data_IF_758119615221
#
_entry.id   IF_758119615221
#
_cell.length_a   1.000
_cell.length_b   1.000
_cell.length_c   1.000
_cell.angle_alpha   90.00
_cell.angle_beta   90.00
_cell.angle_gamma   90.00
#
_symmetry.space_group_name_H-M   'P 1'
#
loop_
_entity.id
_entity.type
_entity.pdbx_description
1 polymer ?
#
# COMPACT_ATOMS: atom_id res chain seq x y z
N UNK A 1 20.12 33.59 2.32
CA UNK A 1 19.94 32.84 3.39
C UNK A 1 19.09 31.57 3.43
N UNK A 2 19.89 30.29 2.99
CA UNK A 2 19.58 28.90 3.08
C UNK A 2 19.96 28.29 4.31
N UNK A 3 19.73 27.92 5.29
CA UNK A 3 20.00 27.70 6.01
C UNK A 3 21.11 26.01 5.80
N UNK A 4 22.25 25.44 6.01
CA UNK A 4 22.51 24.50 5.87
C UNK A 4 21.97 23.21 6.50
N UNK A 5 21.47 22.51 5.68
CA UNK A 5 21.13 20.89 6.32
C UNK A 5 22.13 20.02 6.44
N UNK A 6 22.37 20.28 7.39
CA UNK A 6 23.51 18.57 7.47
C UNK A 6 22.76 17.45 7.78
N UNK A 7 22.86 16.47 6.97
CA UNK A 7 22.54 15.30 7.17
C UNK A 7 23.22 14.68 7.70
N UNK A 8 22.27 13.51 8.51
CA UNK A 8 22.64 12.94 10.02
C UNK A 8 23.76 11.76 9.68
N UNK A 9 25.21 12.21 10.53
CA UNK A 9 26.39 11.19 9.86
C UNK A 9 25.83 9.66 10.65
N UNK A 10 26.32 8.56 9.24
CA UNK A 10 26.04 7.27 9.52
C UNK A 10 26.35 6.90 10.53
N UNK A 11 25.63 6.68 11.94
CA UNK A 11 25.43 5.52 13.03
C UNK A 11 25.01 3.90 12.06
N UNK A 12 26.76 3.64 11.69
CA UNK A 12 27.02 2.20 11.15
C UNK A 12 27.64 1.57 12.37
N UNK A 13 27.45 0.55 13.30
CA UNK A 13 28.45 0.01 13.74
C UNK A 13 28.66 0.42 15.93
N UNK A 14 28.16 -0.04 16.51
CA UNK A 14 27.91 -0.46 17.83
C UNK A 14 27.11 -1.09 18.50
N UNK A 15 26.66 -2.46 17.97
CA UNK A 15 26.44 -3.28 18.38
C UNK A 15 27.40 -3.88 19.88
N UNK A 16 27.19 -3.44 21.05
CA UNK A 16 28.26 -4.79 22.08
C UNK A 16 27.48 -3.39 23.33
N UNK A 17 26.66 -4.80 23.99
CA UNK A 17 26.56 -5.00 25.38
C UNK A 17 26.47 -4.21 26.41
N UNK A 18 25.35 -3.77 26.30
CA UNK A 18 24.89 -4.90 27.82
C UNK A 18 23.35 -5.52 27.95
N UNK A 19 23.57 -6.78 27.88
CA UNK A 19 22.67 -7.69 27.48
C UNK A 19 22.32 -8.58 28.35
N UNK A 20 22.54 -8.11 29.84
CA UNK A 20 22.18 -8.94 31.05
C UNK A 20 20.42 -9.19 31.21
N UNK A 21 19.69 -8.59 30.13
CA UNK A 21 18.53 -9.01 30.37
C UNK A 21 17.65 -7.91 31.62
N UNK A 22 18.66 -7.70 32.39
CA UNK A 22 18.30 -6.88 33.83
C UNK A 22 17.71 -5.17 33.66
N UNK A 23 17.79 -4.62 32.53
CA UNK A 23 17.45 -3.04 32.34
C UNK A 23 16.25 -2.91 31.09
N UNK A 24 15.38 -2.19 31.46
CA UNK A 24 14.48 -1.74 30.58
C UNK A 24 14.94 -1.31 29.23
N UNK A 25 14.94 -1.41 28.18
CA UNK A 25 15.34 -0.56 26.70
C UNK A 25 13.85 -0.02 26.53
N UNK A 26 14.39 1.48 26.16
CA UNK A 26 12.95 1.86 26.01
C UNK A 26 13.07 1.67 24.35
N UNK A 27 12.47 2.05 23.69
CA UNK A 27 12.33 2.18 22.46
C UNK A 27 12.92 3.08 21.71
N UNK A 28 13.55 2.41 20.54
CA UNK A 28 14.69 3.34 19.89
C UNK A 28 14.16 5.02 19.46
N UNK A 29 12.93 5.11 19.20
CA UNK A 29 12.19 6.36 18.76
C UNK A 29 10.92 6.73 19.43
N UNK A 30 11.27 6.61 21.10
CA UNK A 30 9.55 6.55 21.88
C UNK A 30 10.55 6.38 23.20
N UNK A 31 10.22 7.11 24.37
CA UNK A 31 10.25 6.99 25.50
C UNK A 31 9.66 6.02 26.20
N UNK A 32 8.98 5.45 25.87
CA UNK A 32 7.51 4.02 26.08
C UNK A 32 8.88 3.19 26.09
N UNK A 33 8.52 1.80 26.68
CA UNK A 33 9.28 0.69 26.64
C UNK A 33 7.78 -0.21 26.13
N UNK A 34 8.59 -0.78 24.79
CA UNK A 34 7.66 -1.96 24.09
C UNK A 34 6.96 -3.55 25.22
N UNK A 35 6.49 -3.61 25.18
CA UNK A 35 5.21 -4.47 26.32
C UNK A 35 6.06 -5.82 26.05
N UNK A 36 6.38 -6.18 24.71
CA UNK A 36 7.11 -8.24 24.42
C UNK A 36 8.59 -7.65 25.49
N UNK A 37 9.12 -6.47 25.66
CA UNK A 37 10.37 -6.65 26.08
C UNK A 37 10.07 -6.30 27.75
N UNK A 38 9.64 -6.41 28.41
CA UNK A 38 9.10 -6.45 29.65
C UNK A 38 8.49 -7.59 30.07
N UNK A 39 8.14 -8.19 28.95
CA UNK A 39 7.40 -9.86 29.17
C UNK A 39 8.43 -10.96 28.74
N UNK A 40 9.48 -10.58 27.85
CA UNK A 40 10.19 -11.39 27.66
C UNK A 40 11.27 -11.16 28.64
N UNK A 41 11.41 -9.97 29.30
CA UNK A 41 12.43 -10.02 30.52
C UNK A 41 12.07 -10.67 31.78
N UNK A 42 10.26 -10.78 31.67
CA UNK A 42 9.85 -11.08 33.15
C UNK A 42 10.15 -10.61 34.53
N UNK A 43 10.06 -11.39 35.35
CA UNK A 43 10.44 -11.36 36.45
C UNK A 43 11.75 -10.52 36.76
N UNK A 44 12.66 -10.74 36.49
CA UNK A 44 14.41 -9.71 36.16
C UNK A 44 14.05 -8.47 36.71
N UNK A 45 13.24 -7.86 35.83
CA UNK A 45 12.29 -6.37 35.22
C UNK A 45 11.85 -5.48 36.90
N UNK A 46 11.83 -6.41 37.35
CA UNK A 46 10.76 -6.10 38.91
C UNK A 46 11.77 -4.62 39.73
N UNK A 47 10.73 -3.90 39.74
CA UNK A 47 11.68 -2.99 40.97
C UNK A 47 11.58 -1.58 39.83
N UNK A 48 11.97 -1.86 38.01
CA UNK A 48 12.24 -1.18 37.35
C UNK A 48 10.81 -0.03 37.15
N UNK A 49 11.33 1.36 36.70
CA UNK A 49 10.53 2.20 36.31
C UNK A 49 10.40 2.17 35.07
N UNK A 50 8.79 2.63 34.59
CA UNK A 50 8.92 1.88 33.04
C UNK A 50 7.68 2.94 32.27
N UNK A 51 7.64 3.66 31.64
CA UNK A 51 6.63 4.40 30.76
C UNK A 51 6.22 3.12 29.62
N UNK A 52 4.69 2.60 29.84
CA UNK A 52 4.46 2.10 28.17
C UNK A 52 2.91 2.93 27.80
N UNK A 53 2.89 2.64 26.26
CA UNK A 53 1.29 3.07 26.07
C UNK A 53 0.63 1.78 25.40
N UNK A 54 -0.62 1.28 24.98
CA UNK A 54 -0.85 0.66 24.07
C UNK A 54 -2.34 0.88 24.83
N UNK A 55 -3.50 -0.04 24.31
CA UNK A 55 -4.73 -0.26 24.07
C UNK A 55 -4.80 -1.21 24.57
N UNK A 56 -6.15 -0.83 25.27
CA UNK A 56 -6.92 -1.82 26.88
C UNK A 56 -7.53 -2.71 26.38
N UNK A 57 -7.53 -3.96 26.40
CA UNK A 57 -8.03 -5.50 25.74
C UNK A 57 -8.76 -5.66 25.99
N UNK A 58 -8.71 -5.99 27.89
CA UNK A 58 -10.05 -5.92 28.65
C UNK A 58 -9.59 -4.98 29.97
N UNK A 59 -10.65 -4.55 30.48
CA UNK A 59 -10.14 -4.00 31.74
C UNK A 59 -11.69 -3.69 33.00
N UNK A 60 -11.39 -4.32 34.45
CA UNK A 60 -12.12 -4.55 35.51
C UNK A 60 -11.59 -3.68 36.35
N UNK A 61 -12.54 -3.51 37.29
CA UNK A 61 -12.21 -2.69 38.65
C UNK A 61 -12.52 -3.93 39.48
N UNK A 62 -11.80 -3.60 40.74
CA UNK A 62 -11.96 -4.98 41.58
C UNK A 62 -11.66 -3.87 43.21
N UNK A 63 -11.76 -4.72 43.82
CA UNK A 63 -12.01 -3.82 45.71
C UNK A 63 -13.08 -2.82 45.84
N UNK A 64 -14.15 -2.86 45.31
CA UNK A 64 -15.39 -1.71 45.50
C UNK A 64 -14.62 -0.78 44.52
N UNK A 65 -14.21 -0.44 43.61
CA UNK A 65 -13.84 0.36 42.95
C UNK A 65 -12.56 1.19 43.24
N UNK A 66 -11.63 0.58 43.78
CA UNK A 66 -10.44 1.06 44.70
C UNK A 66 -9.05 1.22 43.65
N UNK A 67 -9.29 -0.28 42.62
CA UNK A 67 -8.43 -0.49 41.77
C UNK A 67 -8.95 -0.82 40.41
N UNK A 68 -8.49 -0.65 39.27
CA UNK A 68 -8.62 -1.55 37.75
C UNK A 68 -7.27 -2.70 37.59
N UNK A 69 -8.16 -3.38 36.96
CA UNK A 69 -6.99 -4.16 36.47
C UNK A 69 -6.85 -4.04 34.63
N UNK A 70 -5.69 -3.68 34.57
CA UNK A 70 -6.02 -3.91 32.67
C UNK A 70 -5.12 -5.02 32.13
N UNK A 71 -5.86 -5.01 30.91
CA UNK A 71 -4.99 -5.96 30.40
C UNK A 71 -4.51 -4.96 28.88
N UNK A 72 -3.33 -4.54 28.54
CA UNK A 72 -2.60 -3.53 27.99
C UNK A 72 -1.96 -4.33 26.80
N UNK A 73 -2.22 -4.33 25.46
CA UNK A 73 -1.33 -4.34 24.87
C UNK A 73 -0.80 -3.32 23.74
N UNK A 74 0.58 -3.08 22.55
CA UNK A 74 0.94 -1.93 22.06
C UNK A 74 1.02 -2.94 20.61
N UNK A 75 0.51 -4.23 20.71
CA UNK A 75 0.83 -4.85 19.03
C UNK A 75 2.48 -5.46 18.95
N UNK A 76 3.25 -5.03 20.15
CA UNK A 76 4.48 -5.87 19.97
C UNK A 76 4.68 -7.28 19.71
N UNK A 77 3.58 -7.64 20.53
CA UNK A 77 3.70 -9.44 20.45
C UNK A 77 2.13 -9.81 21.22
N UNK A 78 1.72 -10.57 20.82
CA UNK A 78 0.37 -11.65 20.84
C UNK A 78 -0.36 -11.60 22.83
N UNK A 79 1.09 -10.64 23.30
CA UNK A 79 0.44 -11.45 24.99
C UNK A 79 0.00 -10.08 25.74
N UNK A 80 -0.27 -9.66 26.31
CA UNK A 80 -0.92 -8.38 26.72
C UNK A 80 0.16 -8.41 28.65
N UNK A 81 0.18 -7.01 28.75
CA UNK A 81 0.48 -6.54 30.46
C UNK A 81 -0.53 -6.41 31.06
N UNK A 82 -0.67 -6.96 32.08
CA UNK A 82 -1.57 -6.90 33.55
C UNK A 82 -0.92 -5.50 33.76
N UNK A 83 -1.89 -4.23 34.20
CA UNK A 83 -1.40 -3.41 34.54
C UNK A 83 -2.48 -2.75 35.54
N UNK A 84 -1.88 -2.38 36.99
CA UNK A 84 -3.34 -1.94 37.96
C UNK A 84 -3.20 -0.39 38.56
N UNK A 85 -3.64 0.35 38.26
CA UNK A 85 -4.13 1.47 38.42
C UNK A 85 -5.15 1.95 39.90
N UNK A 86 -4.55 2.40 40.61
CA UNK A 86 -5.55 2.76 41.63
C UNK A 86 -6.29 4.56 41.70
N UNK A 87 -7.74 3.93 41.99
CA UNK A 87 -9.00 5.18 41.87
C UNK A 87 -8.15 6.38 42.66
N UNK A 88 -7.07 6.57 43.12
CA UNK A 88 -6.62 7.58 43.47
C UNK A 88 -5.46 8.62 42.45
N UNK A 89 -5.24 7.67 41.67
CA UNK A 89 -4.45 8.36 40.10
C UNK A 89 -5.01 9.00 39.22
N UNK A 90 -6.91 8.12 39.06
CA UNK A 90 -7.32 8.40 37.79
C UNK A 90 -9.10 8.19 37.67
N UNK A 91 -9.56 8.31 37.49
CA UNK A 91 -11.30 7.77 37.19
C UNK A 91 -11.20 6.74 36.52
N UNK A 92 -11.28 5.40 37.35
CA UNK A 92 -11.28 4.42 36.52
C UNK A 92 -12.14 3.90 35.81
N UNK A 93 -13.60 4.35 35.97
CA UNK A 93 -14.67 4.30 34.81
C UNK A 93 -14.07 4.19 33.40
N UNK A 94 -13.05 5.24 32.94
CA UNK A 94 -12.76 5.85 31.76
C UNK A 94 -11.69 5.01 31.12
N UNK A 95 -11.13 3.98 32.01
CA UNK A 95 -9.83 3.42 31.87
C UNK A 95 -10.50 1.97 30.70
N UNK A 96 -11.45 1.54 31.76
CA UNK A 96 -11.50 -0.06 31.72
C UNK A 96 -12.51 -0.68 30.04
N UNK A 97 -13.03 0.77 29.30
CA UNK A 97 -13.52 0.07 28.14
C UNK A 97 -12.52 -0.17 27.22
N UNK A 98 -12.71 -1.48 26.47
CA UNK A 98 -11.90 -2.06 25.94
C UNK A 98 -11.73 -1.16 24.27
N UNK A 99 -10.66 -1.14 24.20
CA UNK A 99 -9.94 -0.04 22.96
C UNK A 99 -9.66 1.61 23.35
N UNK A 100 -9.43 1.80 25.01
CA UNK A 100 -9.03 2.91 25.62
C UNK A 100 -7.86 2.87 25.14
N UNK A 101 -7.08 4.13 24.69
CA UNK A 101 -5.69 4.40 24.47
C UNK A 101 -5.34 4.54 25.95
N UNK A 102 -3.93 4.08 26.56
CA UNK A 102 -3.24 4.44 27.77
C UNK A 102 -1.93 4.91 27.86
N UNK A 103 -1.22 6.32 28.24
CA UNK A 103 0.45 5.87 28.67
C UNK A 103 0.06 6.40 29.72
N UNK A 104 1.11 5.32 30.86
CA UNK A 104 1.43 5.40 32.03
C UNK A 104 3.01 5.46 32.51
N UNK A 105 2.84 5.68 33.42
CA UNK A 105 4.16 5.54 34.18
C UNK A 105 4.05 4.70 35.84
N UNK A 106 4.80 3.49 35.61
CA UNK A 106 4.77 2.76 36.57
C UNK A 106 5.82 2.61 37.24
N UNK A 107 5.53 1.49 38.11
CA UNK A 107 6.97 0.05 38.53
C UNK A 107 6.49 -0.87 38.51
N UNK A 108 7.29 -1.75 37.57
CA UNK A 108 6.63 -2.87 37.38
C UNK A 108 7.49 -4.07 39.29
N UNK A 109 6.07 -5.07 38.77
CA UNK A 109 5.99 -5.65 40.26
C UNK A 109 5.97 -7.55 39.93
N UNK A 110 6.39 -8.30 40.79
CA UNK A 110 6.08 -9.79 40.74
C UNK A 110 4.60 -9.69 41.08
N UNK A 111 3.54 -10.35 40.78
CA UNK A 111 2.53 -10.08 41.10
C UNK A 111 1.91 -11.09 42.15
N UNK A 112 1.38 -10.69 43.32
CA UNK A 112 0.89 -11.44 44.43
C UNK A 112 0.41 -13.35 44.76
N UNK A 113 1.45 -13.82 45.15
CA UNK A 113 1.27 -15.26 45.03
C UNK A 113 -0.39 -15.42 45.07
N UNK A 114 -0.65 -16.19 43.99
CA UNK A 114 -1.98 -17.11 43.99
C UNK A 114 -3.01 -17.76 43.09
N UNK A 115 -3.88 -18.64 43.49
CA UNK A 115 -4.32 -19.49 42.45
C UNK A 115 -5.38 -18.47 41.26
N UNK A 116 -4.41 -18.50 39.38
CA UNK A 116 -4.88 -18.61 38.02
C UNK A 116 -4.15 -17.45 38.04
N UNK A 117 -2.69 -17.61 38.22
CA UNK A 117 -1.73 -16.18 38.02
C UNK A 117 -0.86 -17.36 37.00
N UNK A 118 -1.31 -16.04 35.83
CA UNK A 118 -0.68 -16.54 34.64
C UNK A 118 0.67 -15.60 33.94
N UNK A 119 0.59 -14.61 34.42
CA UNK A 119 1.71 -13.95 34.21
C UNK A 119 2.96 -13.36 35.21
N UNK A 120 4.10 -13.34 34.71
CA UNK A 120 5.08 -13.80 35.69
C UNK A 120 5.70 -11.86 36.25
N UNK A 121 5.22 -10.99 35.23
CA UNK A 121 5.47 -9.55 35.72
C UNK A 121 3.97 -8.76 35.58
N UNK A 122 3.67 -7.45 36.42
CA UNK A 122 2.82 -6.60 36.38
C UNK A 122 3.57 -5.19 36.44
N UNK A 123 2.56 -4.44 36.24
CA UNK A 123 2.83 -2.75 36.10
C UNK A 123 1.82 -1.99 37.21
N UNK A 124 2.15 -1.58 38.11
CA UNK A 124 1.63 -0.84 39.27
C UNK A 124 1.90 0.45 38.73
N UNK A 125 0.56 1.03 38.44
CA UNK A 125 0.63 2.74 38.08
C UNK A 125 1.09 3.56 39.09
N UNK A 126 1.92 5.06 38.61
CA UNK A 126 2.45 5.57 39.97
C UNK A 126 2.00 7.00 39.11
N UNK A 127 1.61 7.75 37.73
CA UNK A 127 1.14 8.18 37.10
C UNK A 127 0.35 7.92 35.65
N UNK A 128 -0.85 8.61 35.43
CA UNK A 128 -1.40 8.38 34.44
C UNK A 128 -1.71 9.54 33.40
N UNK A 129 -0.58 9.34 32.21
CA UNK A 129 0.17 10.61 31.38
C UNK A 129 -0.80 11.25 30.26
N UNK A 130 -1.91 9.81 29.80
CA UNK A 130 -2.52 10.28 28.86
C UNK A 130 -3.74 8.97 28.53
N UNK A 131 -4.79 9.55 28.17
CA UNK A 131 -6.37 8.62 27.73
C UNK A 131 -6.95 8.86 26.77
N UNK A 132 -6.75 8.68 25.31
CA UNK A 132 -8.30 8.40 24.82
C UNK A 132 -8.93 7.15 25.09
N UNK A 133 -10.09 7.98 25.63
CA UNK A 133 -11.67 6.82 25.23
C UNK A 133 -11.82 6.24 24.12
N UNK A 134 -12.59 5.42 24.06
CA UNK A 134 -13.27 4.83 23.47
C UNK A 134 -14.84 4.68 23.39
N UNK A 135 -15.74 5.33 22.78
CA UNK A 135 -17.44 4.77 22.79
C UNK A 135 -17.41 2.80 21.96
N UNK A 136 -17.46 1.90 22.75
CA UNK A 136 -17.82 1.08 22.05
C UNK A 136 -19.06 0.77 21.16
N UNK A 137 -19.48 1.94 21.17
CA UNK A 137 -21.60 1.30 20.40
C UNK A 137 -20.86 2.67 19.13
N UNK A 138 -20.41 3.61 18.94
CA UNK A 138 -19.43 4.44 18.30
C UNK A 138 -18.53 3.66 17.21
N UNK A 139 -17.65 2.48 17.89
CA UNK A 139 -16.61 2.29 17.62
C UNK A 139 -16.01 0.92 17.72
N UNK A 140 -16.77 -0.34 17.52
CA UNK A 140 -16.73 -1.42 17.85
C UNK A 140 -15.30 -1.91 17.28
N UNK A 141 -14.49 -2.57 17.86
CA UNK A 141 -13.22 -2.80 17.76
C UNK A 141 -13.77 -4.47 17.53
N UNK A 142 -13.62 -5.24 16.80
CA UNK A 142 -13.86 -6.36 16.51
C UNK A 142 -12.35 -7.62 17.15
N UNK A 143 -12.58 -8.36 17.83
CA UNK A 143 -11.39 -9.58 18.57
C UNK A 143 -11.12 -10.27 16.95
N UNK A 144 -9.98 -9.20 16.68
CA UNK A 144 -9.33 -9.87 15.44
C UNK A 144 -8.01 -10.67 15.52
N UNK A 145 -7.50 -11.81 15.06
CA UNK A 145 -6.24 -12.39 14.96
C UNK A 145 -5.68 -11.70 13.84
N UNK A 146 -5.67 -10.83 13.52
CA UNK A 146 -5.13 -10.22 12.06
C UNK A 146 -3.38 -9.10 12.46
N UNK A 147 -3.11 -9.04 13.74
CA UNK A 147 -2.25 -8.70 14.32
C UNK A 147 -1.05 -9.73 14.14
N UNK A 148 -1.54 -11.17 14.48
CA UNK A 148 -0.17 -12.23 14.34
C UNK A 148 -0.15 -12.46 13.05
N UNK A 149 -1.31 -12.80 12.64
CA UNK A 149 -1.09 -12.83 10.84
C UNK A 149 -0.12 -11.72 10.57
N UNK A 150 -0.34 -10.34 10.54
CA UNK A 150 0.84 -9.38 10.37
C UNK A 150 1.85 -9.30 10.38
N UNK A 151 2.29 -9.55 11.99
CA UNK A 151 3.55 -9.64 12.27
C UNK A 151 4.56 -10.91 11.65
N UNK A 152 3.97 -12.03 11.37
CA UNK A 152 4.27 -13.03 10.88
C UNK A 152 4.41 -12.65 9.17
N UNK A 153 3.88 -12.11 8.55
CA UNK A 153 3.88 -11.78 7.21
C UNK A 153 5.15 -10.84 6.89
N UNK A 154 5.25 -10.09 8.24
CA UNK A 154 6.20 -8.85 7.59
C UNK A 154 7.45 -9.65 8.05
N UNK A 155 7.69 -10.65 8.91
CA UNK A 155 8.65 -11.53 9.30
C UNK A 155 9.72 -12.48 8.29
N UNK A 156 7.85 -12.86 7.23
CA UNK A 156 8.25 -13.61 5.83
C UNK A 156 9.08 -12.36 5.06
N UNK A 157 8.34 -11.41 5.33
CA UNK A 157 8.92 -10.57 4.18
C UNK A 157 10.46 -10.29 4.47
N UNK A 158 10.90 -9.38 5.58
CA UNK A 158 12.17 -9.25 5.77
C UNK A 158 12.91 -11.03 5.29
N UNK A 159 12.76 -12.11 6.09
CA UNK A 159 13.17 -13.58 5.56
C UNK A 159 13.50 -13.71 4.52
N UNK A 160 12.53 -13.03 3.10
CA UNK A 160 12.81 -13.53 1.93
C UNK A 160 13.72 -12.03 1.28
N UNK A 161 13.88 -11.06 1.59
CA UNK A 161 14.67 -10.50 1.55
C UNK A 161 16.15 -10.67 2.14
N UNK A 162 16.31 -11.51 3.24
CA UNK A 162 17.09 -11.70 4.05
C UNK A 162 18.36 -12.93 3.08
N UNK A 163 16.85 -14.15 2.89
CA UNK A 163 17.60 -15.04 2.44
C UNK A 163 18.30 -14.79 0.75
N UNK A 164 17.78 -14.27 0.13
CA UNK A 164 18.47 -13.56 -1.76
C UNK A 164 19.38 -12.86 -0.88
N UNK A 165 19.45 -12.16 -0.07
CA UNK A 165 20.62 -10.96 -0.38
C UNK A 165 22.03 -11.65 0.29
N UNK A 166 21.81 -12.29 0.96
CA UNK A 166 22.55 -13.69 2.16
C UNK A 166 23.27 -14.57 0.56
N UNK A 167 22.33 -14.90 -0.11
CA UNK A 167 22.84 -15.76 -1.57
C UNK A 167 23.15 -15.05 -2.74
N UNK A 168 23.26 -14.07 -2.72
CA UNK A 168 23.95 -12.87 -3.61
C UNK A 168 22.87 -11.97 -4.42
N UNK A 169 21.93 -12.55 -4.81
CA UNK A 169 20.64 -11.97 -5.58
C UNK A 169 20.56 -10.61 -5.37
N UNK A 170 20.34 -10.35 -6.43
CA UNK A 170 19.86 -8.39 -6.21
C UNK A 170 18.72 -8.49 -6.11
N UNK A 171 18.03 -7.56 -5.64
CA UNK A 171 16.78 -7.39 -5.42
C UNK A 171 16.25 -6.23 -6.90
N UNK A 172 15.43 -6.38 -7.91
CA UNK A 172 15.34 -5.29 -8.26
C UNK A 172 13.48 -5.06 -9.00
N UNK A 173 13.47 -4.01 -9.40
CA UNK A 173 12.00 -3.57 -9.17
C UNK A 173 11.56 -3.85 -10.47
N UNK A 174 10.72 -4.66 -11.38
CA UNK A 174 9.81 -4.63 -12.20
C UNK A 174 8.40 -4.07 -12.30
N UNK A 175 8.12 -3.53 -13.64
CA UNK A 175 7.15 -2.36 -14.13
C UNK A 175 5.74 -3.59 -13.79
N UNK A 176 5.10 -2.90 -13.23
CA UNK A 176 3.68 -3.36 -12.95
C UNK A 176 2.52 -3.00 -13.78
N UNK A 177 2.60 -1.49 -14.43
CA UNK A 177 2.11 -1.68 -15.92
C UNK A 177 2.58 -1.93 -16.83
N UNK A 178 2.39 -2.64 -17.82
CA UNK A 178 3.08 -3.79 -18.88
C UNK A 178 2.07 -3.53 -20.13
N UNK A 179 2.48 -3.50 -21.51
CA UNK A 179 2.04 -3.58 -22.55
C UNK A 179 2.03 -5.01 -23.13
N UNK A 180 3.14 -5.79 -22.26
CA UNK A 180 3.35 -7.23 -22.89
C UNK A 180 2.17 -8.31 -22.09
N UNK A 181 1.66 -8.90 -22.37
CA UNK A 181 1.62 -10.66 -21.62
C UNK A 181 2.00 -11.69 -21.79
N UNK A 182 2.85 -11.73 -20.54
CA UNK A 182 3.72 -12.08 -19.93
C UNK A 182 3.64 -14.07 -19.96
N UNK A 183 2.27 -14.28 -19.49
CA UNK A 183 2.26 -15.67 -18.78
C UNK A 183 1.07 -16.08 -20.30
N UNK A 184 0.88 -15.03 -21.42
CA UNK A 184 0.08 -15.99 -23.03
C UNK A 184 -1.47 -16.77 -22.63
N UNK A 185 -2.57 -16.64 -21.30
CA UNK A 185 -3.45 -16.90 -21.17
C UNK A 185 -4.34 -16.71 -19.87
N UNK A 186 -4.15 -15.86 -19.40
CA UNK A 186 -4.71 -15.30 -18.31
C UNK A 186 -5.77 -13.71 -18.59
N UNK A 187 -6.81 -13.73 -18.29
CA UNK A 187 -7.47 -12.21 -18.12
C UNK A 187 -6.84 -11.16 -17.36
N UNK A 188 -6.31 -10.09 -18.03
CA UNK A 188 -5.64 -9.07 -17.26
C UNK A 188 -6.30 -7.88 -17.41
N UNK A 189 -6.08 -6.90 -16.01
CA UNK A 189 -6.88 -5.76 -16.02
C UNK A 189 -5.93 -4.74 -16.96
N UNK A 190 -7.08 -4.16 -17.63
CA UNK A 190 -7.06 -3.26 -18.47
C UNK A 190 -6.47 -1.86 -17.63
N UNK A 191 -5.30 -1.21 -17.92
CA UNK A 191 -5.31 0.11 -17.44
C UNK A 191 -5.45 1.34 -18.56
N UNK A 192 -6.55 2.03 -18.41
CA UNK A 192 -6.58 2.95 -19.33
C UNK A 192 -7.08 4.60 -18.87
N UNK A 193 -6.61 5.64 -19.27
CA UNK A 193 -7.41 6.90 -19.15
C UNK A 193 -8.44 7.17 -20.19
N UNK A 194 -8.58 6.71 -21.31
CA UNK A 194 -9.55 7.06 -22.51
C UNK A 194 -11.01 7.28 -21.89
N UNK A 195 -11.42 6.45 -20.73
CA UNK A 195 -12.47 6.52 -20.57
C UNK A 195 -12.99 7.59 -19.58
N UNK A 196 -12.35 8.41 -18.87
CA UNK A 196 -12.36 9.78 -18.31
C UNK A 196 -11.84 11.18 -19.83
N UNK A 197 -11.19 10.69 -20.27
CA UNK A 197 -11.14 11.65 -21.60
C UNK A 197 -12.54 11.52 -22.82
N UNK A 198 -12.84 10.41 -22.63
CA UNK A 198 -14.89 10.22 -23.41
C UNK A 198 -15.39 11.09 -22.80
N UNK A 199 -15.74 10.74 -21.69
CA UNK A 199 -17.02 11.64 -20.08
C UNK A 199 -16.22 12.74 -20.36
N UNK A 200 -15.40 13.41 -20.33
CA UNK A 200 -15.27 15.06 -20.79
C UNK A 200 -15.48 15.03 -22.13
N UNK A 201 -15.58 14.37 -23.21
CA UNK A 201 -16.02 15.53 -24.67
C UNK A 201 -17.42 14.68 -24.83
N UNK A 202 -18.21 14.13 -23.89
CA UNK A 202 -19.35 13.39 -24.28
C UNK A 202 -20.31 14.56 -23.22
N UNK A 203 -19.44 15.27 -22.39
CA UNK A 203 -19.41 16.46 -21.37
C UNK A 203 -19.75 17.60 -22.65
N UNK A 204 -19.02 18.12 -23.17
CA UNK A 204 -18.44 19.53 -24.32
C UNK A 204 -19.54 18.75 -25.34
N UNK A 205 -19.81 17.63 -25.63
CA UNK A 205 -20.72 17.77 -26.79
C UNK A 205 -22.55 18.41 -26.26
N UNK A 206 -22.40 17.60 -24.83
CA UNK A 206 -23.86 18.20 -24.07
C UNK A 206 -23.83 19.98 -24.46
N UNK A 207 -22.91 20.42 -23.67
CA UNK A 207 -22.91 21.76 -23.61
C UNK A 207 -23.00 22.25 -25.00
N UNK A 208 -21.84 22.15 -25.75
CA UNK A 208 -21.84 22.79 -27.44
C UNK A 208 -21.93 21.45 -28.22
N UNK A 209 -23.08 21.03 -28.68
CA UNK A 209 -23.72 20.64 -29.68
C UNK A 209 -22.97 20.74 -31.28
N UNK A 210 -22.41 19.08 -31.45
CA UNK A 210 -21.70 18.63 -32.69
C UNK A 210 -22.05 20.08 -34.36
N UNK A 211 -21.38 20.58 -34.88
CA UNK A 211 -21.93 21.02 -36.31
C UNK A 211 -22.92 20.25 -36.92
N UNK A 212 -23.67 20.20 -37.76
CA UNK A 212 -24.60 19.47 -38.95
C UNK A 212 -23.55 19.26 -39.89
N UNK A 213 -23.70 18.39 -41.10
CA UNK A 213 -23.18 18.51 -41.97
C UNK A 213 -23.87 19.37 -43.55
N UNK A 214 -24.68 20.35 -42.56
CA UNK A 214 -25.07 21.39 -43.65
C UNK A 214 -24.71 22.45 -43.23
N UNK A 215 -24.11 22.25 -41.36
CA UNK A 215 -23.63 23.53 -41.21
C UNK A 215 -21.80 23.59 -41.83
N UNK A 216 -21.28 22.44 -42.04
CA UNK A 216 -19.70 22.15 -42.98
C UNK A 216 -19.71 22.34 -43.88
N UNK A 217 -21.59 22.25 -44.85
CA UNK A 217 -21.24 22.74 -45.87
C UNK A 217 -21.79 24.14 -46.50
N UNK A 218 -22.78 24.80 -45.59
CA UNK A 218 -22.70 25.93 -45.21
C UNK A 218 -20.90 27.10 -45.42
N UNK A 219 -20.21 26.18 -44.46
CA UNK A 219 -18.96 26.80 -44.28
C UNK A 219 -18.18 26.93 -45.46
N UNK A 220 -18.17 25.42 -46.12
CA UNK A 220 -17.76 25.23 -47.32
C UNK A 220 -17.77 26.11 -48.60
N UNK A 221 -19.02 26.75 -48.47
CA UNK A 221 -19.63 27.10 -49.62
C UNK A 221 -19.00 28.50 -49.32
N UNK A 222 -19.37 29.24 -47.95
CA UNK A 222 -18.65 30.63 -47.40
C UNK A 222 -17.13 30.62 -48.03
N UNK A 223 -16.16 29.62 -47.87
CA UNK A 223 -14.71 29.51 -48.28
C UNK A 223 -14.88 29.88 -49.69
N UNK A 224 -15.79 29.18 -50.51
CA UNK A 224 -16.20 29.34 -51.72
C UNK A 224 -15.73 30.71 -52.73
N UNK A 225 -17.32 31.18 -52.16
CA UNK A 225 -17.23 32.39 -52.74
C UNK A 225 -16.67 33.39 -52.02
N UNK A 226 -15.98 33.39 -50.66
CA UNK A 226 -14.70 34.35 -50.94
C UNK A 226 -13.69 34.02 -51.55
N UNK A 227 -13.49 33.00 -51.68
CA UNK A 227 -12.19 32.12 -52.84
C UNK A 227 -12.50 33.17 -54.27
N UNK A 228 -13.80 32.74 -54.68
CA UNK A 228 -14.42 33.48 -55.73
C UNK A 228 -14.27 35.65 -55.88
N UNK A 229 -14.18 35.62 -54.63
CA UNK A 229 -14.53 37.21 -54.71
C UNK A 229 -12.94 37.47 -54.78
N UNK A 230 -11.74 36.77 -54.01
CA UNK A 230 -10.63 36.93 -54.06
C UNK A 230 -10.24 36.62 -56.24
N UNK A 231 -10.38 35.85 -56.42
CA UNK A 231 -10.41 35.72 -57.72
C UNK A 231 -10.74 36.95 -59.26
N UNK A 232 -11.89 37.22 -58.67
CA UNK A 232 -12.66 38.17 -59.55
C UNK A 232 -12.22 39.92 -59.02
N UNK A 233 -11.52 40.33 -57.87
CA UNK A 233 -10.69 41.50 -57.60
C UNK A 233 -9.02 41.61 -58.60
N UNK A 234 -8.58 40.10 -57.99
CA UNK A 234 -7.43 39.84 -59.02
C UNK A 234 -7.88 40.07 -60.52
N UNK A 235 -8.75 39.30 -61.15
CA UNK A 235 -8.99 39.49 -62.75
C UNK A 235 -9.31 40.96 -63.03
N UNK A 236 -10.13 41.92 -61.84
CA UNK A 236 -10.53 43.07 -62.40
C UNK A 236 -9.40 44.22 -62.13
N UNK A 237 -8.13 43.91 -61.56
CA UNK A 237 -7.08 44.95 -61.48
C UNK A 237 -7.54 45.66 -60.34
N UNK A 238 -8.47 44.98 -59.23
CA UNK A 238 -8.89 46.06 -58.03
C UNK A 238 -7.34 46.39 -57.12
N UNK A 239 -7.29 48.23 -56.29
CA UNK A 239 -6.22 48.22 -55.84
C UNK A 239 -5.63 46.84 -55.19
N UNK A 240 -4.43 46.95 -54.25
CA UNK A 240 -3.95 45.99 -53.21
C UNK A 240 -4.08 46.20 -52.28
N UNK A 241 -4.68 47.08 -51.78
CA UNK A 241 -5.70 47.34 -50.75
C UNK A 241 -6.76 46.85 -50.22
N UNK A 242 -8.09 46.24 -51.70
CA UNK A 242 -8.93 45.54 -51.79
C UNK A 242 -8.66 43.92 -51.85
N UNK A 243 -7.63 43.77 -52.39
CA UNK A 243 -7.54 42.31 -52.63
C UNK A 243 -6.91 41.79 -51.00
N UNK A 244 -5.88 42.94 -50.49
CA UNK A 244 -5.10 42.10 -49.43
C UNK A 244 -6.55 42.11 -48.02
N UNK A 245 -7.54 42.63 -48.07
CA UNK A 245 -8.77 42.49 -47.55
C UNK A 245 -9.64 41.58 -47.96
N UNK A 246 -9.70 41.33 -49.05
CA UNK A 246 -10.32 40.14 -49.26
C UNK A 246 -9.66 38.87 -48.92
N UNK A 247 -8.06 39.00 -49.21
CA UNK A 247 -7.41 37.22 -48.70
C UNK A 247 -7.83 37.42 -47.73
N UNK A 248 -7.60 38.36 -46.37
CA UNK A 248 -7.53 38.05 -45.06
C UNK A 248 -9.03 37.43 -44.93
N UNK A 249 -10.35 38.15 -45.67
CA UNK A 249 -11.59 37.54 -45.57
C UNK A 249 -11.66 35.91 -45.35
N UNK A 250 -10.70 35.38 -46.73
CA UNK A 250 -10.48 34.31 -46.95
C UNK A 250 -10.16 33.10 -46.12
N UNK A 251 -8.68 33.55 -45.42
CA UNK A 251 -8.08 33.45 -44.51
C UNK A 251 -9.30 32.92 -43.23
N UNK A 252 -9.72 34.10 -42.65
CA UNK A 252 -10.77 33.74 -41.77
C UNK A 252 -11.67 32.77 -42.12
N UNK A 253 -12.25 32.19 -43.21
CA UNK A 253 -13.24 31.68 -43.67
C UNK A 253 -12.22 30.39 -43.61
N UNK A 254 -11.28 30.30 -44.32
CA UNK A 254 -10.98 28.96 -44.38
C UNK A 254 -10.33 28.55 -42.48
N UNK A 255 -10.31 28.98 -41.66
CA UNK A 255 -9.85 28.87 -39.95
C UNK A 255 -11.13 28.97 -39.73
N UNK A 256 -12.47 28.93 -39.76
CA UNK A 256 -13.56 28.53 -39.69
C UNK A 256 -13.76 27.45 -40.45
N UNK A 257 -14.03 26.96 -40.97
CA UNK A 257 -14.04 26.00 -41.68
C UNK A 257 -13.19 24.64 -41.13
N UNK A 258 -12.06 24.86 -41.14
CA UNK A 258 -11.52 23.82 -40.42
C UNK A 258 -11.82 23.63 -39.23
N UNK A 259 -12.20 24.92 -38.08
CA UNK A 259 -12.86 24.38 -36.97
C UNK A 259 -13.92 23.86 -36.86
N UNK A 260 -14.78 23.65 -37.50
CA UNK A 260 -15.63 23.30 -38.07
C UNK A 260 -16.07 21.87 -38.15
N UNK A 261 -15.03 21.79 -39.31
CA UNK A 261 -14.80 20.16 -40.10
C UNK A 261 -13.70 19.19 -38.57
N UNK A 262 -12.96 20.00 -37.82
CA UNK A 262 -12.58 19.53 -36.56
C UNK A 262 -13.85 18.64 -35.56
N UNK A 263 -14.75 19.82 -35.60
CA UNK A 263 -15.79 20.17 -34.51
C UNK A 263 -16.57 18.61 -34.77
N UNK A 264 -16.79 18.60 -35.96
CA UNK A 264 -17.87 17.69 -36.79
C UNK A 264 -17.29 16.18 -36.36
N UNK A 265 -16.19 15.83 -36.43
CA UNK A 265 -15.42 14.78 -35.79
C UNK A 265 -15.78 14.26 -34.72
N UNK A 266 -15.62 15.03 -33.85
CA UNK A 266 -16.31 14.41 -32.25
C UNK A 266 -17.01 13.72 -31.96
N UNK A 267 -17.30 12.63 -31.71
CA UNK A 267 -18.58 11.67 -31.39
C UNK A 267 -18.51 11.57 -29.78
N UNK A 268 -19.97 10.77 -29.24
CA UNK A 268 -19.81 10.09 -28.29
C UNK A 268 -18.98 8.77 -27.94
N UNK A 269 -18.30 8.36 -27.12
CA UNK A 269 -17.94 6.98 -27.10
C UNK A 269 -16.90 6.63 -26.98
N UNK A 270 -15.96 5.59 -27.10
CA UNK A 270 -14.58 5.55 -26.68
C UNK A 270 -13.92 5.43 -28.17
N UNK A 271 -12.67 6.56 -28.74
CA UNK A 271 -12.34 6.59 -30.12
C UNK A 271 -12.33 4.89 -31.18
N UNK A 272 -12.47 5.23 -32.12
CA UNK A 272 -12.64 4.15 -32.84
C UNK A 272 -11.40 4.24 -33.99
N UNK A 273 -10.37 3.21 -34.53
CA UNK A 273 -9.98 3.34 -35.97
C UNK A 273 -10.04 1.50 -36.42
N UNK A 274 -10.37 1.81 -37.48
CA UNK A 274 -10.63 0.29 -38.15
C UNK A 274 -11.21 -0.74 -37.63
N UNK A 275 -12.58 -0.49 -36.80
CA UNK A 275 -13.56 -0.73 -36.19
C UNK A 275 -12.63 -0.85 -34.61
N UNK A 276 -11.78 -1.22 -34.06
CA UNK A 276 -11.40 -1.19 -33.00
C UNK A 276 -11.19 0.12 -32.16
N UNK A 277 -10.98 -0.16 -31.03
CA UNK A 277 -10.74 0.70 -29.87
C UNK A 277 -9.13 1.38 -30.68
N UNK A 278 -9.37 3.07 -30.40
CA UNK A 278 -7.92 3.52 -30.60
C UNK A 278 -6.89 4.22 -29.27
N UNK A 279 -6.21 3.66 -29.42
CA UNK A 279 -5.68 3.58 -28.06
C UNK A 279 -4.53 4.63 -28.51
N UNK A 280 -4.15 5.18 -29.48
CA UNK A 280 -3.38 6.04 -30.01
C UNK A 280 -3.05 7.18 -29.08
N UNK A 281 -4.22 7.92 -28.29
CA UNK A 281 -4.81 8.84 -27.85
C UNK A 281 -4.49 8.42 -25.91
N UNK A 282 -4.77 6.99 -25.94
CA UNK A 282 -4.39 6.32 -24.69
C UNK A 282 -3.23 6.80 -23.90
N UNK A 283 -2.64 6.88 -22.74
CA UNK A 283 -1.56 7.57 -21.87
C UNK A 283 -0.43 6.64 -22.33
N UNK A 284 -0.22 5.39 -23.16
CA UNK A 284 1.08 4.80 -23.43
C UNK A 284 0.96 4.83 -24.79
N UNK A 285 -0.22 5.35 -25.70
CA UNK A 285 -0.48 5.55 -27.05
C UNK A 285 -0.50 3.74 -27.73
N UNK A 286 -0.80 2.91 -26.48
CA UNK A 286 -1.76 1.27 -27.07
C UNK A 286 -1.95 0.65 -25.24
N UNK A 287 -2.52 -0.18 -25.86
CA UNK A 287 -3.11 -1.16 -24.72
C UNK A 287 -2.12 -1.35 -23.65
N UNK A 288 -2.00 -0.79 -22.38
CA UNK A 288 -1.42 -0.99 -20.97
C UNK A 288 -2.99 -1.91 -20.26
N UNK A 289 -1.75 -3.13 -19.32
CA UNK A 289 -2.56 -4.12 -18.14
C UNK A 289 -1.45 -3.65 -17.17
N UNK A 290 -2.07 -4.31 -16.19
CA UNK A 290 -1.41 -4.34 -14.90
C UNK A 290 -1.02 -5.89 -14.94
N UNK A 291 0.28 -5.93 -14.74
CA UNK A 291 1.35 -7.37 -14.86
C UNK A 291 0.53 -8.74 -14.24
N UNK A 292 0.73 -9.74 -14.84
CA UNK A 292 0.53 -10.92 -14.04
C UNK A 292 1.95 -11.59 -13.01
N UNK A 293 2.36 -11.04 -13.88
CA UNK A 293 3.88 -11.51 -13.75
C UNK A 293 5.32 -10.54 -13.95
N UNK A 294 6.48 -10.41 -13.14
CA UNK A 294 7.79 -9.65 -13.82
C UNK A 294 8.60 -10.99 -14.33
N UNK A 295 8.56 -12.46 -14.52
CA UNK A 295 9.03 -12.85 -14.95
C UNK A 295 10.22 -12.59 -16.51
N UNK A 296 9.23 -11.89 -17.18
CA UNK A 296 10.42 -11.89 -18.30
C UNK A 296 10.88 -10.60 -18.36
N UNK A 297 10.95 -9.84 -17.47
CA UNK A 297 11.80 -8.47 -17.22
C UNK A 297 12.61 -9.14 -16.11
N UNK A 298 12.78 -9.95 -15.36
CA UNK A 298 13.65 -10.41 -14.74
C UNK A 298 14.92 -11.21 -15.37
N UNK A 299 14.31 -12.02 -16.23
CA UNK A 299 15.11 -12.38 -17.63
C UNK A 299 16.20 -11.51 -17.73
N UNK A 300 16.02 -10.26 -18.44
CA UNK A 300 16.83 -9.38 -18.85
C UNK A 300 17.87 -8.89 -17.61
N UNK A 301 17.43 -9.20 -16.75
CA UNK A 301 18.19 -8.43 -15.41
C UNK A 301 19.25 -9.24 -15.22
N UNK A 302 18.65 -10.74 -15.13
CA UNK A 302 19.68 -11.75 -14.77
C UNK A 302 20.83 -12.11 -15.80
N UNK A 303 20.61 -12.23 -17.13
CA UNK A 303 21.62 -11.60 -18.19
C UNK A 303 22.39 -10.89 -17.76
N UNK A 304 22.27 -9.62 -16.77
CA UNK A 304 23.34 -8.74 -16.95
C UNK A 304 23.82 -8.80 -15.59
N UNK A 305 23.19 -9.21 -14.84
CA UNK A 305 23.34 -9.17 -13.17
C UNK A 305 23.72 -10.80 -12.46
N UNK A 306 23.30 -11.62 -13.00
CA UNK A 306 23.19 -12.82 -12.88
C UNK A 306 22.21 -13.82 -12.04
N UNK A 307 22.14 -13.02 -10.63
CA UNK A 307 20.69 -13.54 -10.04
C UNK A 307 20.18 -12.52 -9.38
N UNK A 308 19.20 -12.73 -9.77
CA UNK A 308 17.99 -11.82 -9.45
C UNK A 308 16.77 -12.09 -8.69
N UNK A 309 16.07 -11.69 -7.93
CA UNK A 309 15.01 -11.22 -7.47
C UNK A 309 13.70 -10.13 -7.29
N UNK A 310 12.46 -10.05 -7.85
CA UNK A 310 11.51 -9.20 -7.88
C UNK A 310 10.37 -9.58 -6.34
N UNK A 311 9.95 -8.72 -5.84
CA UNK A 311 9.16 -8.76 -4.70
C UNK A 311 8.33 -7.86 -4.82
N UNK A 312 6.98 -8.40 -5.92
CA UNK A 312 5.97 -7.37 -5.83
C UNK A 312 4.97 -7.07 -5.68
N UNK A 313 3.73 -6.60 -6.50
CA UNK A 313 2.33 -6.71 -6.40
C UNK A 313 2.53 -7.12 -8.22
N UNK A 314 1.41 -8.45 -8.13
CA UNK A 314 0.56 -9.23 -9.22
C UNK A 314 -1.09 -9.01 -9.26
N UNK A 315 -1.51 -8.49 -10.78
CA UNK A 315 -2.67 -9.37 -10.61
C UNK A 315 -3.10 -10.00 -11.57
N UNK A 316 -4.32 -10.98 -11.35
CA UNK A 316 -5.38 -11.72 -12.02
C UNK A 316 -6.84 -11.56 -12.50
N UNK A 317 -7.20 -11.04 -13.41
CA UNK A 317 -8.57 -10.37 -13.60
C UNK A 317 -9.60 -11.86 -13.75
N UNK A 318 -8.83 -13.41 -13.38
CA UNK A 318 -10.38 -13.96 -13.36
C UNK A 318 -11.02 -13.60 -12.84
N UNK A 319 -12.66 -14.06 -13.13
CA UNK A 319 -13.80 -14.08 -12.25
C UNK A 319 -13.94 -15.30 -11.63
N UNK A 320 -13.08 -14.94 -10.57
CA UNK A 320 -12.35 -15.97 -9.40
C UNK A 320 -13.42 -15.99 -8.01
N UNK A 321 -14.49 -16.33 -6.95
CA UNK A 321 -14.55 -16.44 -6.34
C UNK A 321 -14.53 -17.23 -4.92
N UNK A 322 -13.23 -17.60 -4.52
CA UNK A 322 -12.86 -19.24 -3.84
C UNK A 322 -12.26 -18.05 -2.96
N UNK A 323 -12.04 -18.91 -1.34
CA UNK A 323 -11.46 -18.85 -0.89
C UNK A 323 -9.96 -18.72 -0.34
N UNK A 324 -9.83 -19.14 -1.79
CA UNK A 324 -7.99 -19.42 -2.04
C UNK A 324 -7.36 -18.56 -3.30
N UNK A 325 -8.09 -17.31 -3.94
CA UNK A 325 -8.07 -16.40 -4.86
C UNK A 325 -8.09 -15.19 -5.18
N UNK A 326 -7.11 -14.54 -5.01
CA UNK A 326 -7.42 -12.90 -5.16
C UNK A 326 -6.89 -12.01 -6.40
N UNK A 327 -7.62 -11.08 -6.88
CA UNK A 327 -7.11 -10.48 -7.93
C UNK A 327 -6.45 -9.40 -7.80
N UNK A 328 -5.33 -9.43 -6.45
CA UNK A 328 -4.45 -8.67 -5.94
C UNK A 328 -3.57 -9.27 -4.93
N UNK A 329 -2.15 -9.83 -5.11
CA UNK A 329 -1.22 -10.59 -4.35
C UNK A 329 -0.55 -10.16 -4.62
N UNK A 330 0.85 -10.79 -4.00
CA UNK A 330 1.90 -10.40 -3.87
C UNK A 330 3.14 -11.72 -4.55
N UNK A 331 3.46 -11.58 -5.18
CA UNK A 331 4.72 -12.71 -5.69
C UNK A 331 6.53 -12.16 -5.55
N UNK A 332 7.21 -13.12 -5.32
CA UNK A 332 8.72 -13.33 -5.17
C UNK A 332 9.14 -14.47 -6.18
N UNK A 333 9.78 -13.84 -7.11
CA UNK A 333 10.32 -14.34 -8.63
C UNK A 333 11.35 -13.98 -8.88
N UNK A 334 12.49 -15.17 -8.57
CA UNK A 334 13.70 -15.31 -8.49
C UNK A 334 14.44 -15.58 -9.78
N UNK A 335 15.14 -15.40 -10.21
CA UNK A 335 15.79 -15.69 -11.58
C UNK A 335 17.22 -15.88 -11.49
N UNK A 336 17.80 -16.80 -12.04
CA UNK A 336 19.15 -17.11 -11.93
C UNK A 336 20.22 -17.52 -13.63
N UNK A 337 20.75 -16.48 -13.41
CA UNK A 337 22.19 -16.93 -14.84
C UNK A 337 22.85 -18.36 -14.61
N UNK A 338 22.92 -19.07 -15.65
CA UNK A 338 23.51 -20.62 -15.82
C UNK A 338 22.62 -21.52 -15.16
N UNK A 339 21.33 -21.38 -14.35
CA UNK A 339 20.94 -22.11 -13.78
C UNK A 339 20.05 -23.60 -14.83
N UNK A 340 20.50 -24.41 -14.12
CA UNK A 340 19.75 -25.69 -15.03
C UNK A 340 17.99 -25.61 -13.61
N UNK A 341 17.42 -26.44 -13.93
CA UNK A 341 16.11 -27.39 -13.08
C UNK A 341 16.70 -27.24 -12.05
N UNK A 342 17.38 -28.44 -11.64
CA UNK A 342 18.47 -28.63 -10.26
C UNK A 342 18.70 -27.67 -9.50
N UNK A 343 19.20 -26.94 -9.82
CA UNK A 343 19.25 -25.44 -9.14
C UNK A 343 18.22 -24.66 -9.02
N UNK A 344 17.12 -24.86 -9.89
CA UNK A 344 16.10 -23.69 -9.43
C UNK A 344 15.41 -24.58 -7.88
N UNK A 345 15.09 -26.09 -8.69
CA UNK A 345 14.84 -26.72 -7.34
C UNK A 345 15.61 -26.73 -6.38
N UNK A 346 16.72 -27.04 -6.11
CA UNK A 346 17.39 -26.32 -5.14
C UNK A 346 17.16 -24.77 -4.12
N UNK A 347 17.44 -24.09 -4.88
CA UNK A 347 16.92 -22.82 -4.67
C UNK A 347 15.49 -22.95 -3.81
N UNK A 348 14.69 -23.31 -4.72
CA UNK A 348 12.82 -23.46 -4.11
C UNK A 348 13.12 -24.00 -2.33
N UNK A 349 13.74 -25.03 -3.23
CA UNK A 349 13.69 -26.44 -1.76
C UNK A 349 14.30 -25.71 -0.13
N UNK A 350 15.66 -24.61 -0.89
CA UNK A 350 16.73 -24.46 0.56
C UNK A 350 15.68 -22.93 0.80
N UNK A 351 14.75 -21.97 -0.07
CA UNK A 351 14.48 -21.08 0.34
C UNK A 351 13.23 -21.22 1.27
N UNK A 352 12.06 -22.41 0.73
CA UNK A 352 11.28 -22.37 1.99
C UNK A 352 11.53 -23.28 3.05
N UNK A 353 12.67 -24.14 3.23
CA UNK A 353 13.56 -24.91 4.66
C UNK A 353 13.96 -23.56 5.08
N UNK A 354 14.22 -22.15 4.89
CA UNK A 354 14.87 -21.30 5.26
C UNK A 354 13.59 -20.08 6.21
N UNK A 355 12.66 -20.34 5.74
CA UNK A 355 11.26 -19.57 5.74
C UNK A 355 10.90 -20.07 7.19
N UNK A 356 10.74 -21.55 6.73
CA UNK A 356 9.92 -21.93 8.45
C UNK A 356 11.46 -21.83 9.40
N UNK A 357 12.35 -22.10 9.45
CA UNK A 357 13.52 -22.01 10.30
C UNK A 357 13.34 -20.80 10.79
N UNK A 358 13.40 -19.77 10.06
CA UNK A 358 13.05 -18.13 10.69
C UNK A 358 11.43 -18.20 11.53
N UNK A 359 10.33 -18.47 11.04
CA UNK A 359 9.15 -18.76 11.61
C UNK A 359 9.65 -19.31 12.87
N UNK A 360 10.03 -20.50 13.25
CA UNK A 360 10.49 -21.17 14.35
C UNK A 360 11.25 -20.55 15.49
N UNK A 361 12.14 -19.68 14.64
CA UNK A 361 12.94 -18.63 15.65
C UNK A 361 12.45 -17.45 15.96
N UNK A 362 12.03 -16.97 15.22
CA UNK A 362 11.46 -15.65 15.35
C UNK A 362 10.14 -14.67 15.92
N UNK A 363 9.30 -16.12 15.02
CA UNK A 363 7.86 -16.00 15.40
C UNK A 363 7.03 -16.61 16.40
N UNK A 364 7.76 -17.77 17.50
CA UNK A 364 7.19 -18.67 18.05
C UNK A 364 6.11 -17.97 18.84
N UNK A 365 5.88 -17.18 19.53
CA UNK A 365 4.69 -16.67 20.30
C UNK A 365 4.01 -16.31 19.26
N UNK A 366 3.82 -15.55 18.03
CA UNK A 366 2.78 -15.62 17.12
C UNK A 366 2.21 -17.21 16.43
N UNK A 367 2.62 -17.92 16.14
CA UNK A 367 2.67 -19.22 16.33
C UNK A 367 1.96 -20.12 17.13
N UNK A 368 2.92 -20.19 17.98
CA UNK A 368 1.71 -20.70 19.82
C UNK A 368 0.41 -19.85 19.70
N UNK A 369 0.05 -18.69 19.26
CA UNK A 369 -1.07 -17.76 19.31
C UNK A 369 -1.70 -18.32 18.21
N UNK A 370 -1.31 -18.35 17.36
CA UNK A 370 -2.45 -18.89 16.09
C UNK A 370 -2.65 -20.79 16.28
N UNK A 371 -2.00 -21.36 16.67
CA UNK A 371 -1.96 -22.77 16.99
C UNK A 371 -3.14 -22.88 17.63
N UNK A 372 -3.24 -22.60 18.78
CA UNK A 372 -4.14 -22.27 19.81
C UNK A 372 -5.44 -21.46 19.52
N UNK A 373 -5.82 -21.23 18.74
CA UNK A 373 -6.68 -20.04 18.03
C UNK A 373 -7.60 -20.29 17.69
N UNK A 374 -6.38 -21.68 15.96
CA UNK A 374 -7.20 -21.15 14.50
C UNK A 374 -7.23 -22.86 14.37
N UNK A 375 -6.15 -23.68 14.74
CA UNK A 375 -6.09 -24.99 14.86
C UNK A 375 -6.44 -25.81 15.87
N UNK A 376 -7.18 -25.02 16.16
CA UNK A 376 -8.27 -26.03 17.61
C UNK A 376 -9.41 -26.60 16.98
N UNK A 377 -9.84 -26.18 15.26
CA UNK A 377 -10.48 -27.12 14.74
C UNK A 377 -9.62 -27.77 13.97
N UNK A 378 -8.50 -27.76 13.92
CA UNK A 378 -8.07 -28.69 12.40
C UNK A 378 -7.56 -30.34 13.19
N UNK A 379 -7.82 -30.33 14.79
CA UNK A 379 -8.05 -31.91 15.36
C UNK A 379 -8.90 -32.14 15.13
N UNK A 380 -10.25 -31.84 14.83
CA UNK A 380 -11.53 -32.48 14.70
C UNK A 380 -12.30 -32.87 13.37
N UNK A 381 -11.27 -32.98 12.48
CA UNK A 381 -11.52 -33.57 11.03
C UNK A 381 -11.00 -34.93 10.92
#
# INVERSE_FOLDING_TARGET
MAGEIVPPENHSAADTLDNDGSTVQKAQFSDRVLIRSILSGGAKLAGQKVRISGWVKTGRQQGKGKFAFLEVNDGSCPANLQVMVDSSLYDLSRLVATGTCVTVDGVLKIPPEGKGMKQSIELSVESVIDVGTVDPTTYPLPKTKISAVARIRNALAFATHSFFQEHGFLYIHTPIITTSDCEGAGEMFQVTTLINHTERVEQDLIDNSPPTEADVEAERLIVKERGEAVARLKAAKASKEEITASVAQLTIAKASLAHVEERSRFKPGLPKKDGKIDYSNDFFGRQAFLTVSGQLQVETYACALSSVYTFGPTFRAENSHTSRHLAEFWMVEPEIAFADIHDDMNCAEAYVKYMCNWLIKNCSDDMDFMDKNVDGDARKG
#
